data_IF_213512973382
#
_entry.id   IF_213512973382
#
_cell.length_a   1.000
_cell.length_b   1.000
_cell.length_c   1.000
_cell.angle_alpha   90.00
_cell.angle_beta   90.00
_cell.angle_gamma   90.00
#
_symmetry.space_group_name_H-M   'P 1'
#
loop_
_entity.id
_entity.type
_entity.pdbx_description
1 polymer ?
#
# COMPACT_ATOMS: atom_id res chain seq x y z
N UNK A 1 2.85 3.60 23.57
CA UNK A 1 3.46 4.15 22.02
C UNK A 1 1.69 3.77 21.88
N UNK A 2 1.04 5.21 21.39
CA UNK A 2 -0.37 5.11 20.60
C UNK A 2 -0.37 4.72 19.31
N UNK A 3 0.58 3.79 18.43
CA UNK A 3 0.45 3.36 16.69
C UNK A 3 -1.19 3.38 16.59
N UNK A 4 -1.88 2.84 17.20
CA UNK A 4 -3.89 2.16 16.77
C UNK A 4 -3.97 3.87 16.46
N UNK A 5 -4.05 4.63 17.56
CA UNK A 5 -4.95 6.11 16.93
C UNK A 5 -4.13 6.91 16.45
N UNK A 6 -2.54 6.31 16.44
CA UNK A 6 -2.24 6.93 15.03
C UNK A 6 -2.32 6.52 13.66
N UNK A 7 -2.77 5.42 13.99
CA UNK A 7 -3.45 4.74 12.43
C UNK A 7 -4.36 5.17 11.96
N UNK A 8 -5.61 5.15 12.77
CA UNK A 8 -7.16 5.39 13.02
C UNK A 8 -6.62 6.88 12.47
N UNK A 9 -6.63 7.85 13.05
CA UNK A 9 -6.22 9.27 12.57
C UNK A 9 -5.76 9.50 10.79
N UNK A 10 -4.79 8.16 10.86
CA UNK A 10 -4.56 8.78 9.14
C UNK A 10 -5.26 7.74 8.28
N UNK A 11 -6.00 6.92 8.58
CA UNK A 11 -7.03 6.36 8.31
C UNK A 11 -8.31 7.58 7.61
N UNK A 12 -8.34 7.78 8.75
CA UNK A 12 -9.93 8.90 8.58
C UNK A 12 -9.65 9.69 8.16
N UNK A 13 -8.68 10.31 7.78
CA UNK A 13 -8.05 11.49 6.72
C UNK A 13 -8.06 11.41 5.63
N UNK A 14 -7.41 9.76 5.12
CA UNK A 14 -7.43 9.25 3.88
C UNK A 14 -9.24 9.25 3.19
N UNK A 15 -9.75 8.52 4.07
CA UNK A 15 -10.96 8.33 3.77
C UNK A 15 -12.08 9.65 3.14
N UNK A 16 -11.61 10.47 3.75
CA UNK A 16 -12.19 11.81 2.87
C UNK A 16 -11.86 12.51 1.62
N UNK A 17 -11.01 11.57 1.25
CA UNK A 17 -10.07 11.78 -0.22
C UNK A 17 -10.79 10.08 -1.07
N UNK A 18 -11.54 9.52 -0.43
CA UNK A 18 -11.80 7.96 -1.14
C UNK A 18 -13.29 8.48 -1.98
N UNK A 19 -13.32 8.34 -3.44
CA UNK A 19 -14.13 9.16 -4.07
C UNK A 19 -15.63 7.54 -4.06
N UNK A 20 -16.50 8.45 -3.42
CA UNK A 20 -17.95 7.24 -3.08
C UNK A 20 -19.19 7.28 -3.87
N UNK A 21 -18.83 8.36 -5.08
CA UNK A 21 -20.03 8.77 -6.05
C UNK A 21 -19.96 7.59 -7.35
N UNK A 22 -20.36 6.71 -7.11
CA UNK A 22 -20.23 5.50 -8.38
C UNK A 22 -20.37 5.67 -9.87
N UNK A 23 -21.91 6.62 -9.91
CA UNK A 23 -22.34 6.97 -11.28
C UNK A 23 -23.03 8.02 -11.30
N UNK A 24 -22.66 8.70 -12.22
CA UNK A 24 -23.76 10.20 -12.56
C UNK A 24 -25.06 9.97 -13.97
N UNK A 25 -25.60 10.65 -13.82
CA UNK A 25 -26.64 10.66 -14.79
C UNK A 25 -26.38 12.70 -15.70
N UNK A 26 -25.87 12.60 -16.24
CA UNK A 26 -25.56 13.62 -16.78
C UNK A 26 -26.81 14.14 -17.96
N UNK A 27 -27.31 14.76 -18.05
CA UNK A 27 -27.74 15.71 -19.05
C UNK A 27 -26.90 16.31 -20.26
N UNK A 28 -27.67 15.84 -21.67
CA UNK A 28 -27.29 15.72 -22.90
C UNK A 28 -28.07 16.93 -23.32
N UNK A 29 -27.03 18.62 -24.00
CA UNK A 29 -27.75 19.11 -24.91
C UNK A 29 -26.72 19.50 -25.91
N UNK A 30 -27.20 18.99 -26.81
CA UNK A 30 -26.64 18.83 -28.48
C UNK A 30 -25.15 17.97 -27.93
N UNK A 31 -24.02 18.87 -28.06
CA UNK A 31 -22.55 18.11 -28.15
C UNK A 31 -21.91 18.92 -26.31
N UNK A 32 -22.68 19.22 -25.63
CA UNK A 32 -22.16 18.89 -24.17
C UNK A 32 -23.19 18.56 -23.31
N UNK A 33 -22.50 18.24 -22.08
CA UNK A 33 -23.07 17.00 -20.86
C UNK A 33 -22.76 18.38 -19.87
N UNK A 34 -24.19 17.98 -19.00
CA UNK A 34 -24.22 18.70 -17.59
C UNK A 34 -24.34 17.83 -16.74
N UNK A 35 -23.98 18.33 -15.93
CA UNK A 35 -23.66 16.98 -14.28
C UNK A 35 -23.09 17.70 -13.27
N UNK A 36 -23.77 16.96 -12.17
CA UNK A 36 -23.15 17.02 -10.75
C UNK A 36 -21.85 16.42 -10.06
N UNK A 37 -20.62 16.45 -10.32
CA UNK A 37 -19.90 15.38 -9.16
C UNK A 37 -19.51 15.90 -7.92
N UNK A 38 -20.13 14.47 -7.28
CA UNK A 38 -18.99 14.85 -5.77
C UNK A 38 -17.93 14.78 -5.84
N UNK A 39 -17.07 15.34 -5.56
CA UNK A 39 -15.28 15.93 -5.60
C UNK A 39 -15.01 15.95 -3.91
N UNK A 40 -14.42 15.15 -4.03
CA UNK A 40 -13.60 15.27 -2.29
C UNK A 40 -12.67 16.42 -1.77
N UNK A 41 -12.48 17.66 -2.55
CA UNK A 41 -11.83 18.49 -2.53
C UNK A 41 -12.62 19.90 -2.09
N UNK A 42 -13.38 19.88 -3.70
CA UNK A 42 -14.18 20.90 -4.12
C UNK A 42 -15.56 20.63 -4.03
N UNK A 43 -16.56 19.66 -3.17
CA UNK A 43 -17.78 19.68 -3.16
C UNK A 43 -18.59 19.08 -4.19
N UNK A 44 -19.29 19.70 -4.00
CA UNK A 44 -20.45 19.10 -5.46
C UNK A 44 -20.37 20.22 -6.09
N UNK A 45 -20.05 19.44 -7.79
CA UNK A 45 -19.49 20.64 -8.85
C UNK A 45 -20.49 20.28 -10.09
N UNK A 46 -21.34 21.80 -9.72
CA UNK A 46 -21.81 21.81 -11.69
C UNK A 46 -20.88 21.49 -12.61
N UNK A 47 -20.68 20.77 -13.64
CA UNK A 47 -20.30 20.59 -14.41
C UNK A 47 -20.28 20.37 -15.85
N UNK A 48 -20.01 21.48 -16.93
CA UNK A 48 -20.63 21.57 -18.22
C UNK A 48 -19.42 21.31 -18.83
N UNK A 49 -19.86 20.51 -19.89
CA UNK A 49 -18.10 20.41 -20.76
C UNK A 49 -18.79 19.50 -21.86
N UNK A 50 -18.11 19.88 -23.19
CA UNK A 50 -18.36 18.94 -24.47
C UNK A 50 -18.33 17.16 -23.92
N UNK A 51 -19.08 16.89 -24.77
CA UNK A 51 -19.76 15.04 -24.76
C UNK A 51 -18.14 14.64 -25.39
N UNK A 52 -17.54 13.78 -24.43
CA UNK A 52 -16.11 12.98 -25.04
C UNK A 52 -16.82 12.10 -26.16
N UNK A 53 -15.17 12.58 -27.06
CA UNK A 53 -15.37 11.88 -28.11
C UNK A 53 -14.98 10.06 -28.31
N UNK A 54 -14.26 10.02 -26.75
CA UNK A 54 -13.78 8.93 -26.24
C UNK A 54 -14.78 7.77 -25.37
N UNK A 55 -14.50 6.95 -25.17
CA UNK A 55 -15.39 6.22 -23.84
C UNK A 55 -14.91 6.82 -22.45
N UNK A 56 -14.13 7.08 -22.25
CA UNK A 56 -13.01 7.41 -21.17
C UNK A 56 -12.13 8.85 -20.80
N UNK A 57 -12.66 9.28 -20.17
CA UNK A 57 -12.42 11.22 -20.09
C UNK A 57 -12.17 11.28 -18.86
N UNK A 58 -11.40 12.40 -18.26
CA UNK A 58 -11.48 12.87 -16.75
C UNK A 58 -11.89 14.79 -16.54
N UNK A 59 -12.99 14.55 -15.46
CA UNK A 59 -13.19 15.60 -15.46
C UNK A 59 -13.13 16.10 -13.62
N UNK A 60 -12.27 17.44 -13.41
CA UNK A 60 -11.74 17.72 -12.05
C UNK A 60 -10.81 16.41 -11.09
N UNK A 61 -9.51 16.30 -12.16
CA UNK A 61 -8.81 15.02 -11.77
C UNK A 61 -9.60 13.59 -11.92
N UNK A 62 -10.89 13.22 -11.97
CA UNK A 62 -11.43 11.91 -11.56
C UNK A 62 -11.99 11.24 -13.09
N UNK A 63 -11.55 10.30 -12.83
CA UNK A 63 -11.57 9.56 -14.24
C UNK A 63 -13.16 8.85 -14.66
N UNK A 64 -13.80 9.18 -15.72
CA UNK A 64 -15.35 8.92 -15.98
C UNK A 64 -15.37 8.08 -17.21
N UNK A 65 -16.45 7.82 -17.50
CA UNK A 65 -16.29 6.28 -18.41
C UNK A 65 -17.97 6.49 -18.43
N UNK A 66 -18.34 6.64 -19.77
CA UNK A 66 -19.72 6.72 -20.64
C UNK A 66 -20.14 5.15 -20.68
N UNK A 67 -21.11 4.82 -19.87
CA UNK A 67 -21.61 3.53 -20.19
C UNK A 67 -22.93 3.73 -20.50
N UNK A 68 -23.56 4.36 -20.92
CA UNK A 68 -24.49 4.92 -21.98
C UNK A 68 -24.71 6.12 -22.57
N UNK A 69 -25.28 6.44 -24.07
CA UNK A 69 -25.24 7.51 -24.60
C UNK A 69 -27.25 7.38 -25.47
N UNK A 70 -27.55 8.33 -24.88
CA UNK A 70 -28.90 8.39 -25.51
C UNK A 70 -28.97 10.07 -26.01
N UNK A 71 -29.84 10.18 -26.51
CA UNK A 71 -30.24 11.94 -27.23
C UNK A 71 -30.40 12.79 -25.94
N UNK A 72 -31.02 12.66 -25.24
CA UNK A 72 -31.38 13.37 -23.76
C UNK A 72 -29.97 13.33 -22.73
N UNK A 73 -30.02 12.13 -22.17
CA UNK A 73 -28.98 11.70 -21.41
C UNK A 73 -28.04 10.75 -21.61
N UNK A 74 -26.94 10.96 -20.59
CA UNK A 74 -25.80 10.13 -20.73
C UNK A 74 -25.56 9.59 -19.87
N UNK A 75 -25.17 8.08 -18.90
CA UNK A 75 -24.92 7.81 -17.97
C UNK A 75 -23.30 7.17 -17.47
N UNK A 76 -22.63 8.35 -16.88
CA UNK A 76 -21.16 7.47 -16.75
C UNK A 76 -21.25 7.14 -15.59
N UNK A 77 -20.33 5.86 -15.61
CA UNK A 77 -19.84 5.44 -14.67
C UNK A 77 -18.41 6.05 -13.74
N UNK A 78 -18.62 6.20 -12.67
CA UNK A 78 -17.28 6.64 -11.97
C UNK A 78 -16.30 5.64 -11.91
N UNK A 79 -14.97 5.59 -13.27
CA UNK A 79 -14.07 4.82 -12.81
C UNK A 79 -13.43 4.69 -11.93
N UNK A 80 -13.20 6.36 -11.36
CA UNK A 80 -12.24 6.14 -9.70
C UNK A 80 -12.98 5.68 -8.41
N UNK A 81 -14.31 5.22 -8.93
CA UNK A 81 -15.11 4.90 -7.52
C UNK A 81 -14.03 4.36 -6.65
N UNK A 82 -14.20 4.44 -5.44
CA UNK A 82 -13.45 3.34 -3.93
C UNK A 82 -12.06 3.86 -4.19
N UNK A 83 -11.34 4.92 -5.13
CA UNK A 83 -9.91 5.06 -4.91
C UNK A 83 -9.87 6.26 -4.22
N UNK A 84 -8.34 6.48 -4.31
CA UNK A 84 -7.70 7.78 -3.26
C UNK A 84 -7.84 8.89 -4.11
N UNK A 85 -8.18 9.89 -4.14
CA UNK A 85 -8.00 11.06 -4.99
C UNK A 85 -6.41 11.95 -3.91
N UNK A 86 -5.17 12.12 -4.81
CA UNK A 86 -4.73 12.87 -4.45
C UNK A 86 -3.93 14.49 -4.24
N UNK A 87 -5.12 15.40 -3.81
CA UNK A 87 -5.40 16.72 -3.97
C UNK A 87 -3.88 17.24 -4.28
N UNK A 88 -2.48 16.87 -4.46
CA UNK A 88 -1.31 17.16 -4.89
C UNK A 88 -1.63 17.22 -6.30
N UNK A 89 -1.39 16.03 -6.50
CA UNK A 89 -1.58 15.20 -7.95
C UNK A 89 -2.94 15.93 -8.96
N UNK A 90 -3.63 15.85 -8.13
CA UNK A 90 -5.01 16.70 -8.67
C UNK A 90 -5.58 15.22 -9.10
N UNK A 91 -5.56 14.34 -9.38
CA UNK A 91 -5.73 13.00 -9.50
C UNK A 91 -5.98 11.20 -8.61
N UNK A 92 -6.09 10.63 -9.07
CA UNK A 92 -6.30 9.74 -8.63
C UNK A 92 -4.98 8.57 -9.14
N UNK A 93 -3.77 7.77 -8.42
CA UNK A 93 -3.05 7.33 -9.12
C UNK A 93 -3.46 5.97 -8.99
N UNK A 94 -4.53 5.32 -9.53
CA UNK A 94 -4.77 4.16 -9.77
C UNK A 94 -3.90 2.76 -10.75
N UNK A 95 -2.96 3.22 -10.89
CA UNK A 95 -1.86 2.72 -11.15
C UNK A 95 -0.45 2.16 -10.29
N UNK A 96 -0.68 3.07 -9.13
CA UNK A 96 0.34 2.91 -8.13
C UNK A 96 -0.29 2.00 -6.77
N UNK A 97 -0.13 2.05 -6.09
CA UNK A 97 -0.02 1.13 -4.40
C UNK A 97 -0.99 2.03 -3.27
N UNK A 98 -1.30 3.41 -3.33
CA UNK A 98 -1.74 3.69 -2.00
C UNK A 98 -3.03 3.45 -2.06
N UNK A 99 -3.99 3.18 -3.04
CA UNK A 99 -5.51 2.49 -2.84
C UNK A 99 -5.29 1.09 -1.70
N UNK A 100 -4.26 0.07 -2.71
CA UNK A 100 -4.36 -1.02 -2.09
C UNK A 100 -4.04 -0.82 -0.23
N UNK A 101 -3.14 -0.09 -0.12
CA UNK A 101 -2.38 -0.11 1.19
C UNK A 101 -3.51 0.98 2.00
N UNK A 102 -4.25 1.51 1.61
CA UNK A 102 -5.51 1.74 2.46
C UNK A 102 -6.29 0.92 2.61
N UNK A 103 -6.66 -0.17 1.93
CA UNK A 103 -7.42 -1.29 2.16
C UNK A 103 -6.62 -1.77 3.27
N UNK A 104 -5.23 -2.60 2.87
CA UNK A 104 -4.70 -3.20 4.04
C UNK A 104 -4.95 -2.34 5.36
N UNK A 105 -4.32 -0.89 5.89
CA UNK A 105 -4.64 -0.34 6.70
C UNK A 105 -6.10 -0.51 7.41
N UNK A 106 -7.28 -0.22 6.58
CA UNK A 106 -9.08 -0.29 7.34
C UNK A 106 -8.70 -1.49 7.12
N UNK A 107 -8.28 -2.62 7.11
CA UNK A 107 -8.89 -4.07 7.41
C UNK A 107 -8.21 -4.45 8.64
N UNK A 108 -6.56 -3.73 8.83
CA UNK A 108 -5.94 -3.89 10.37
C UNK A 108 -7.17 -3.62 11.02
N UNK A 109 -7.23 -2.47 10.99
CA UNK A 109 -8.40 -1.04 11.90
C UNK A 109 -9.41 -1.92 11.99
N UNK A 110 -10.54 -2.18 10.80
CA UNK A 110 -11.62 -3.24 11.14
C UNK A 110 -11.87 -4.37 12.01
N UNK A 111 -10.13 -5.26 11.68
CA UNK A 111 -9.53 -6.39 13.16
C UNK A 111 -9.48 -6.33 14.10
N UNK A 112 -8.89 -4.61 14.75
CA UNK A 112 -9.39 -4.29 15.93
C UNK A 112 -10.90 -3.81 16.45
N UNK A 113 -11.33 -3.43 15.68
CA UNK A 113 -12.69 -2.11 15.67
C UNK A 113 -14.47 -3.23 15.76
N UNK A 114 -13.91 -4.20 14.57
CA UNK A 114 -15.50 -4.57 13.95
C UNK A 114 -16.24 -3.90 13.38
N UNK A 115 -15.48 -2.58 12.89
CA UNK A 115 -16.90 -1.09 12.26
C UNK A 115 -17.51 -1.59 11.37
N UNK A 116 -18.08 -1.99 11.23
CA UNK A 116 -19.00 -2.01 9.22
C UNK A 116 -18.12 -1.06 8.50
N UNK A 117 -18.22 0.78 9.17
CA UNK A 117 -17.94 1.69 8.01
C UNK A 117 -16.15 1.17 7.65
N UNK A 118 -15.28 1.19 8.29
CA UNK A 118 -14.26 0.63 8.30
C UNK A 118 -14.28 -0.63 6.73
N UNK A 119 -15.06 -1.30 7.03
CA UNK A 119 -15.09 -2.94 6.06
C UNK A 119 -15.67 -2.33 4.66
N UNK A 120 -16.53 -1.88 4.53
CA UNK A 120 -17.24 -0.91 3.31
C UNK A 120 -15.86 0.21 3.18
N UNK A 121 -15.11 0.70 3.43
CA UNK A 121 -14.02 1.84 2.76
C UNK A 121 -13.55 0.45 1.85
N UNK A 122 -13.03 -0.62 2.89
CA UNK A 122 -11.94 -1.81 2.44
C UNK A 122 -12.19 -2.30 0.90
N UNK A 123 -13.41 -2.53 0.90
CA UNK A 123 -14.14 -3.50 -0.10
C UNK A 123 -14.43 -2.15 -1.35
N UNK A 124 -14.70 -1.09 -0.91
CA UNK A 124 -14.44 0.00 -2.33
C UNK A 124 -13.34 0.34 -2.61
N UNK A 125 -12.14 0.41 -2.09
CA UNK A 125 -10.69 0.11 -2.43
C UNK A 125 -10.24 -1.22 -3.22
N UNK A 126 -10.64 -2.28 -2.96
CA UNK A 126 -10.27 -3.44 -3.61
C UNK A 126 -11.25 -3.47 -4.99
N UNK A 127 -12.63 -3.02 -4.33
CA UNK A 127 -13.04 -3.15 -5.66
C UNK A 127 -12.85 -2.11 -6.84
N UNK A 128 -12.12 -0.89 -6.66
CA UNK A 128 -11.38 -0.37 -7.01
C UNK A 128 -10.19 -0.97 -8.32
N UNK A 129 -9.63 -1.27 -6.85
CA UNK A 129 -8.19 -2.10 -7.79
C UNK A 129 -8.39 -3.20 -8.66
N UNK A 130 -9.62 -4.15 -8.21
CA UNK A 130 -10.21 -5.34 -8.88
C UNK A 130 -10.33 -4.71 -10.30
N UNK A 131 -11.02 -3.76 -10.80
CA UNK A 131 -11.69 -2.82 -11.67
C UNK A 131 -10.73 -2.36 -12.50
N UNK A 132 -9.82 -1.59 -11.94
CA UNK A 132 -8.16 -0.89 -12.79
C UNK A 132 -6.85 -1.93 -12.86
N UNK A 133 -6.99 -3.18 -12.38
CA UNK A 133 -5.61 -4.26 -12.48
C UNK A 133 -5.65 -5.30 -14.01
N UNK A 134 -7.29 -5.09 -14.41
CA UNK A 134 -7.65 -5.97 -15.29
C UNK A 134 -7.03 -6.12 -16.88
N UNK A 135 -7.30 -4.78 -17.09
CA UNK A 135 -6.32 -4.23 -18.43
C UNK A 135 -5.72 -2.76 -18.26
N UNK A 136 -5.02 -2.81 -17.01
CA UNK A 136 -4.39 -1.30 -16.20
C UNK A 136 -5.26 -0.81 -16.47
N UNK A 137 -4.87 0.49 -15.73
CA UNK A 137 -5.58 1.78 -15.47
C UNK A 137 -5.47 2.15 -16.28
N UNK A 138 -6.58 2.96 -16.99
CA UNK A 138 -6.68 3.95 -18.36
C UNK A 138 -5.88 5.01 -17.92
N UNK A 139 -6.21 5.77 -16.76
CA UNK A 139 -5.47 7.33 -16.54
C UNK A 139 -4.19 7.09 -16.32
N UNK A 140 -3.69 5.84 -16.16
CA UNK A 140 -2.33 5.61 -15.77
C UNK A 140 -1.29 6.91 -16.42
N UNK A 141 -0.44 7.35 -15.05
CA UNK A 141 0.87 7.60 -15.95
C UNK A 141 2.29 7.24 -15.31
N UNK A 142 2.46 6.23 -14.62
CA UNK A 142 3.17 5.55 -14.06
C UNK A 142 3.11 4.18 -14.79
N UNK A 143 4.44 3.10 -14.50
CA UNK A 143 4.54 2.00 -14.38
C UNK A 143 3.39 1.02 -13.07
N UNK A 144 2.84 0.15 -13.80
CA UNK A 144 1.81 -0.77 -12.80
C UNK A 144 3.05 -1.24 -11.76
N UNK A 145 2.75 -0.90 -10.49
CA UNK A 145 3.49 -1.64 -8.93
C UNK A 145 2.26 -2.65 -8.64
N UNK A 146 2.89 -3.66 -9.40
CA UNK A 146 1.87 -4.93 -8.76
C UNK A 146 2.38 -5.28 -7.89
N UNK A 147 3.57 -5.46 -7.42
CA UNK A 147 3.73 -6.43 -6.38
C UNK A 147 3.42 -5.87 -5.24
N UNK A 148 3.52 -4.46 -4.59
CA UNK A 148 2.93 -4.01 -3.57
C UNK A 148 1.50 -3.94 -3.81
N UNK A 149 0.74 -3.81 -4.76
CA UNK A 149 -0.45 -3.93 -4.73
C UNK A 149 -0.89 -5.05 -4.23
N UNK A 150 -0.42 -6.40 -5.03
CA UNK A 150 -0.88 -7.44 -4.34
C UNK A 150 -0.24 -7.95 -3.12
N UNK A 151 0.92 -7.38 -2.54
CA UNK A 151 1.27 -7.71 -1.27
C UNK A 151 0.02 -7.30 -0.19
N UNK A 152 -0.55 -6.06 -0.71
CA UNK A 152 -1.81 -5.18 0.29
C UNK A 152 -2.99 -6.08 0.40
N UNK A 153 -3.24 -5.92 -1.40
CA UNK A 153 -4.27 -6.62 -1.33
C UNK A 153 -4.14 -8.33 -0.84
N UNK A 154 -3.47 -9.39 -0.61
CA UNK A 154 -3.22 -10.33 -0.15
C UNK A 154 -3.34 -10.50 1.35
N UNK A 155 -2.50 -9.27 1.67
CA UNK A 155 -2.95 -9.15 3.03
C UNK A 155 -4.36 -8.44 3.71
N UNK A 156 -4.70 -7.91 2.85
CA UNK A 156 -6.13 -7.52 3.05
C UNK A 156 -7.79 -8.60 2.98
N UNK A 157 -7.14 -9.38 1.65
CA UNK A 157 -8.51 -10.58 1.97
C UNK A 157 -7.62 -11.63 2.71
N UNK A 158 -6.82 -11.95 3.79
CA UNK A 158 -5.96 -12.81 4.79
C UNK A 158 -6.87 -12.37 5.83
N UNK A 159 -7.09 -10.90 6.03
CA UNK A 159 -7.77 -10.59 7.75
C UNK A 159 -9.45 -10.71 7.23
N UNK A 160 -9.63 -10.24 5.92
CA UNK A 160 -11.25 -9.74 6.17
C UNK A 160 -12.04 -11.23 5.53
N UNK A 161 -10.99 -12.25 4.66
CA UNK A 161 -12.04 -12.77 3.79
C UNK A 161 -13.52 -13.91 4.46
N UNK A 162 -13.17 -13.63 5.90
CA UNK A 162 -14.04 -14.08 6.72
C UNK A 162 -15.51 -13.60 6.74
N UNK A 163 -15.41 -12.12 6.36
CA UNK A 163 -16.61 -11.25 6.16
C UNK A 163 -16.61 -10.82 5.29
N UNK A 164 -16.51 -11.48 4.37
CA UNK A 164 -16.96 -11.35 2.42
C UNK A 164 -17.89 -12.02 2.09
N UNK A 165 -19.23 -11.85 1.69
CA UNK A 165 -19.88 -12.67 0.93
C UNK A 165 -19.35 -13.41 0.19
N UNK A 166 -19.88 -14.65 0.04
CA UNK A 166 -19.68 -15.37 -1.33
C UNK A 166 -19.46 -14.84 -2.98
N UNK A 167 -19.89 -14.10 -2.86
CA UNK A 167 -19.89 -13.38 -4.22
C UNK A 167 -18.81 -12.17 -4.43
N UNK A 168 -18.18 -11.86 -3.44
CA UNK A 168 -17.21 -10.87 -2.99
C UNK A 168 -16.10 -11.88 -3.29
N UNK A 169 -16.43 -12.99 -2.03
CA UNK A 169 -14.89 -13.71 -1.80
C UNK A 169 -14.91 -14.58 -3.35
N UNK A 170 -15.64 -15.13 -4.17
CA UNK A 170 -15.43 -15.53 -5.39
C UNK A 170 -14.48 -14.77 -6.14
N UNK A 171 -14.80 -13.26 -6.39
CA UNK A 171 -14.72 -12.10 -6.95
C UNK A 171 -13.02 -11.78 -6.42
N UNK A 172 -12.87 -11.83 -5.26
CA UNK A 172 -11.35 -11.15 -4.74
C UNK A 172 -10.23 -12.40 -5.23
N UNK A 173 -10.59 -13.83 -5.17
CA UNK A 173 -10.17 -14.70 -5.20
C UNK A 173 -9.92 -14.58 -6.52
N UNK A 174 -10.78 -14.50 -7.75
CA UNK A 174 -10.28 -14.56 -9.01
C UNK A 174 -9.68 -13.24 -9.13
N UNK A 175 -9.42 -12.38 -8.39
CA UNK A 175 -8.37 -11.00 -8.87
C UNK A 175 -7.05 -11.77 -7.98
N UNK A 176 -6.81 -12.07 -7.22
CA UNK A 176 -5.56 -12.92 -6.18
C UNK A 176 -5.28 -13.62 -7.30
N UNK A 177 -5.97 -14.58 -8.08
CA UNK A 177 -5.16 -15.72 -9.00
C UNK A 177 -4.75 -15.15 -10.09
N UNK A 178 -5.18 -14.05 -10.64
CA UNK A 178 -5.05 -13.60 -12.11
C UNK A 178 -4.24 -12.41 -11.84
N UNK A 179 -3.32 -12.39 -10.82
CA UNK A 179 -2.44 -11.36 -10.48
C UNK A 179 -1.04 -11.16 -11.54
N UNK A 180 -0.72 -10.10 -12.23
CA UNK A 180 0.77 -9.59 -12.66
C UNK A 180 1.98 -9.41 -11.55
N UNK A 181 3.18 -9.41 -12.16
CA UNK A 181 4.38 -9.02 -11.55
C UNK A 181 5.28 -8.37 -12.09
N UNK A 182 6.16 -7.57 -11.44
CA UNK A 182 7.06 -6.90 -11.97
C UNK A 182 8.13 -7.96 -12.10
N UNK A 183 8.44 -8.97 -12.87
CA UNK A 183 9.17 -9.96 -12.90
C UNK A 183 10.65 -9.56 -13.14
N UNK A 184 10.95 -8.65 -13.63
CA UNK A 184 12.10 -8.28 -14.12
C UNK A 184 12.91 -7.17 -13.43
N UNK A 185 11.97 -6.53 -12.27
CA UNK A 185 12.50 -5.74 -11.17
C UNK A 185 13.87 -6.97 -10.32
N UNK A 186 15.33 -6.84 -10.25
CA UNK A 186 15.63 -7.59 -9.40
C UNK A 186 16.35 -7.15 -7.94
N UNK A 187 15.47 -6.13 -7.44
CA UNK A 187 16.06 -5.51 -6.39
C UNK A 187 15.37 -6.55 -5.52
N UNK A 188 16.50 -6.71 -3.73
CA UNK A 188 16.40 -8.22 -3.22
C UNK A 188 14.76 -7.34 -2.19
N UNK A 189 14.34 -6.60 -1.91
CA UNK A 189 13.11 -6.23 -1.13
C UNK A 189 11.85 -6.51 -1.99
N UNK A 190 11.80 -6.32 -3.42
CA UNK A 190 10.75 -6.93 -4.49
C UNK A 190 10.89 -8.37 -4.81
N UNK A 191 12.16 -9.43 -4.77
CA UNK A 191 12.21 -10.39 -4.58
C UNK A 191 11.15 -10.83 -3.32
N UNK A 192 11.99 -10.17 -2.14
CA UNK A 192 11.23 -10.81 -1.05
C UNK A 192 9.76 -10.75 -0.82
N UNK A 193 9.07 -9.57 -1.00
CA UNK A 193 7.85 -9.44 -1.03
C UNK A 193 7.03 -10.30 -2.04
N UNK A 194 7.61 -10.65 -3.40
CA UNK A 194 7.37 -11.75 -4.00
C UNK A 194 7.21 -12.87 -3.17
N UNK A 195 8.16 -13.56 -2.60
CA UNK A 195 8.32 -14.47 -2.10
C UNK A 195 7.02 -14.58 -1.15
N UNK A 196 7.17 -13.25 -0.34
CA UNK A 196 5.84 -13.41 0.99
C UNK A 196 4.77 -13.58 0.15
N UNK A 197 4.45 -13.23 -1.00
CA UNK A 197 2.73 -13.34 -1.70
C UNK A 197 2.83 -14.71 -2.06
N UNK A 198 3.61 -15.33 -2.74
CA UNK A 198 4.19 -16.61 -3.13
C UNK A 198 3.53 -17.60 -2.16
N UNK A 199 4.18 -17.24 -0.77
CA UNK A 199 4.04 -18.36 0.22
C UNK A 199 2.14 -17.86 1.13
N UNK A 200 1.99 -16.60 0.93
CA UNK A 200 1.17 -16.35 1.79
C UNK A 200 -0.47 -16.85 0.84
N UNK A 201 -0.51 -16.99 -0.71
CA UNK A 201 -0.92 -17.74 -1.95
C UNK A 201 -1.15 -18.86 -1.46
N UNK A 202 -0.26 -19.73 -1.28
CA UNK A 202 -0.17 -20.86 -1.14
C UNK A 202 -0.63 -21.54 0.06
N UNK A 203 -0.55 -20.58 1.03
CA UNK A 203 -1.16 -21.04 2.36
C UNK A 203 -2.45 -21.31 1.80
N UNK A 204 -3.15 -19.94 1.60
CA UNK A 204 -4.64 -19.46 1.29
C UNK A 204 -5.33 -20.48 0.11
N UNK A 205 -4.82 -20.58 -0.95
CA UNK A 205 -5.58 -21.50 -2.01
C UNK A 205 -4.62 -22.91 -2.47
N UNK A 206 -3.14 -23.44 -1.74
CA UNK A 206 -3.22 -24.65 -2.26
C UNK A 206 -2.09 -24.92 -3.28
N UNK A 207 -1.79 -23.58 -4.26
CA UNK A 207 -1.52 -23.50 -5.47
C UNK A 207 0.33 -23.93 -5.18
N UNK A 208 0.66 -25.28 -6.11
CA UNK A 208 1.68 -25.82 -6.00
C UNK A 208 2.59 -25.08 -6.54
N UNK A 209 2.85 -24.50 -7.66
CA UNK A 209 3.27 -23.03 -8.15
C UNK A 209 4.29 -22.06 -7.40
N UNK A 210 2.97 -21.73 -6.60
CA UNK A 210 3.42 -20.62 -5.71
C UNK A 210 4.24 -20.70 -4.66
N UNK A 211 4.81 -22.53 -4.15
CA UNK A 211 5.51 -22.75 -3.14
C UNK A 211 6.79 -23.19 -4.26
N UNK A 212 6.59 -23.62 -5.42
CA UNK A 212 8.06 -23.42 -5.95
C UNK A 212 8.73 -22.20 -6.43
N UNK A 213 7.79 -20.88 -6.31
CA UNK A 213 8.17 -19.74 -6.76
C UNK A 213 8.98 -19.10 -5.06
N UNK A 214 7.90 -19.23 -3.90
CA UNK A 214 8.58 -18.91 -3.01
C UNK A 214 10.10 -19.73 -2.73
N UNK A 215 10.17 -21.24 -2.60
CA UNK A 215 11.15 -21.73 -2.67
C UNK A 215 12.79 -21.05 -3.62
N UNK A 216 12.57 -20.71 -4.68
CA UNK A 216 13.16 -20.03 -5.83
C UNK A 216 13.52 -18.89 -4.94
N UNK A 217 12.62 -17.70 -4.58
CA UNK A 217 12.69 -16.22 -4.20
C UNK A 217 13.61 -16.28 -2.74
N UNK A 218 13.38 -17.02 -2.15
CA UNK A 218 13.60 -17.80 -0.76
C UNK A 218 15.31 -17.54 -0.83
N UNK A 219 15.78 -18.34 -1.65
CA UNK A 219 17.26 -18.47 -1.56
C UNK A 219 17.83 -17.13 -2.34
N UNK A 220 17.30 -16.36 -3.19
CA UNK A 220 17.95 -15.32 -3.70
C UNK A 220 18.40 -14.51 -2.66
N UNK A 221 16.90 -14.28 -2.00
CA UNK A 221 17.20 -13.20 -0.28
C UNK A 221 18.20 -13.61 0.42
N UNK A 222 18.39 -15.09 0.52
CA UNK A 222 19.20 -15.66 1.31
C UNK A 222 20.96 -15.39 0.96
N UNK A 223 20.93 -15.01 -0.53
CA UNK A 223 22.37 -15.09 -1.05
C UNK A 223 22.48 -12.81 -0.94
N UNK A 224 21.87 -12.56 -0.85
CA UNK A 224 21.57 -11.24 -0.41
C UNK A 224 21.91 -10.72 0.75
N UNK A 225 22.22 -11.32 1.94
CA UNK A 225 22.85 -11.19 3.39
C UNK A 225 24.11 -11.42 3.45
N UNK A 226 25.13 -10.64 3.91
CA UNK A 226 26.46 -10.31 4.30
C UNK A 226 26.93 -11.19 5.55
N UNK A 227 27.66 -11.35 5.68
CA UNK A 227 28.32 -11.99 7.08
C UNK A 227 28.07 -11.29 8.71
N UNK A 228 27.78 -10.11 8.14
CA UNK A 228 27.51 -8.80 9.02
C UNK A 228 26.26 -8.40 9.14
N UNK A 229 25.18 -9.50 8.58
CA UNK A 229 23.42 -8.96 8.52
C UNK A 229 22.85 -7.73 7.88
N UNK A 230 24.16 -7.70 6.90
CA UNK A 230 23.68 -6.53 5.99
C UNK A 230 23.06 -7.02 4.55
N UNK A 231 21.79 -6.38 4.31
CA UNK A 231 21.02 -7.15 2.95
C UNK A 231 21.47 -6.00 1.78
N UNK A 232 22.13 -6.71 0.39
CA UNK A 232 22.00 -5.82 -0.40
C UNK A 232 20.58 -5.66 -0.77
N UNK A 233 20.20 -3.99 -1.22
CA UNK A 233 18.80 -3.52 -2.23
C UNK A 233 19.48 -4.38 -3.83
N UNK A 234 20.69 -3.79 -4.00
CA UNK A 234 20.80 -4.39 -5.52
C UNK A 234 22.10 -4.99 -5.23
N UNK A 235 21.94 -6.65 -5.25
CA UNK A 235 23.53 -7.43 -5.03
C UNK A 235 24.45 -7.48 -5.54
N UNK A 236 25.35 -6.51 -4.19
CA UNK A 236 26.84 -6.57 -4.95
C UNK A 236 26.94 -4.72 -5.42
N UNK A 237 25.91 -3.85 -5.55
CA UNK A 237 25.80 -2.63 -6.28
C UNK A 237 25.20 -1.73 -5.24
N UNK A 238 24.06 -1.88 -4.31
CA UNK A 238 23.54 -0.93 -3.59
C UNK A 238 23.05 -1.77 -2.22
N UNK A 239 23.11 -0.70 -1.22
CA UNK A 239 22.50 -0.91 0.29
C UNK A 239 22.35 0.51 1.24
N UNK A 240 20.83 1.11 0.25
CA UNK A 240 20.12 2.13 1.14
C UNK A 240 19.82 1.60 2.60
N UNK A 241 19.64 1.68 3.47
CA UNK A 241 19.68 1.44 4.75
C UNK A 241 17.70 1.00 5.14
N UNK A 242 16.65 2.19 4.36
CA UNK A 242 15.44 2.09 3.97
C UNK A 242 15.22 0.38 3.58
N UNK A 243 15.79 0.22 2.39
CA UNK A 243 15.31 -0.85 1.43
C UNK A 243 16.07 -2.44 2.45
N UNK A 244 16.51 -2.07 2.84
CA UNK A 244 17.36 -3.17 4.07
C UNK A 244 15.98 -3.20 5.03
N UNK A 245 15.69 -2.38 6.07
CA UNK A 245 14.56 -2.46 6.82
C UNK A 245 13.70 -3.19 6.44
N UNK A 246 13.03 -2.74 5.19
CA UNK A 246 11.80 -3.13 4.41
C UNK A 246 11.88 -4.76 4.39
N UNK A 247 13.26 -5.10 3.54
CA UNK A 247 13.45 -6.29 3.66
C UNK A 247 13.46 -6.79 4.88
N UNK A 248 13.96 -6.93 6.15
CA UNK A 248 13.93 -7.10 7.12
C UNK A 248 11.88 -7.66 7.66
N UNK A 249 11.68 -6.32 7.38
CA UNK A 249 9.95 -6.81 7.65
C UNK A 249 9.16 -7.93 7.04
N UNK A 250 9.69 -8.13 5.79
CA UNK A 250 9.33 -8.80 4.78
C UNK A 250 9.90 -10.63 5.24
N UNK A 251 11.23 -10.12 5.67
CA UNK A 251 11.68 -11.83 6.50
C UNK A 251 10.70 -12.09 8.01
N UNK A 252 10.45 -11.14 8.81
CA UNK A 252 9.49 -11.48 9.74
C UNK A 252 7.99 -11.86 9.05
N UNK A 253 7.96 -11.50 8.37
CA UNK A 253 6.63 -11.42 8.12
C UNK A 253 6.67 -13.27 7.44
N UNK A 254 7.47 -13.75 6.57
CA UNK A 254 7.87 -14.84 6.14
C UNK A 254 7.92 -15.61 7.58
N UNK A 255 9.01 -15.06 8.62
CA UNK A 255 8.65 -15.74 9.84
C UNK A 255 7.46 -16.48 10.45
N UNK A 256 6.50 -16.02 10.33
CA UNK A 256 5.14 -15.35 11.21
C UNK A 256 4.78 -16.65 10.35
N UNK A 257 4.65 -16.87 9.01
CA UNK A 257 4.22 -17.81 8.11
C UNK A 257 4.59 -19.53 8.61
N UNK A 258 6.15 -18.75 8.16
CA UNK A 258 7.07 -20.62 8.44
C UNK A 258 7.26 -20.74 9.60
N UNK A 259 7.37 -20.00 10.89
CA UNK A 259 8.31 -20.17 11.94
C UNK A 259 9.68 -21.29 11.61
N UNK A 260 9.98 -20.91 10.53
CA UNK A 260 11.65 -21.03 10.44
C UNK A 260 13.00 -20.27 10.82
N UNK A 261 13.55 -21.22 11.50
CA UNK A 261 14.41 -20.93 12.58
C UNK A 261 15.90 -20.63 11.86
N UNK A 262 16.07 -20.74 10.60
CA UNK A 262 16.93 -20.17 9.35
C UNK A 262 16.66 -18.79 9.22
N UNK A 263 15.10 -18.49 8.85
CA UNK A 263 14.87 -16.82 8.73
C UNK A 263 14.57 -15.84 9.93
N UNK A 264 14.72 -16.81 11.23
CA UNK A 264 14.74 -16.35 12.65
C UNK A 264 15.78 -15.63 12.50
N UNK A 265 17.02 -16.80 12.57
CA UNK A 265 18.41 -16.02 12.40
C UNK A 265 18.95 -15.14 11.28
N UNK A 266 18.37 -15.07 10.08
CA UNK A 266 18.64 -14.09 9.26
C UNK A 266 18.14 -12.71 9.68
N UNK A 267 16.80 -12.56 10.41
CA UNK A 267 15.88 -11.52 10.46
C UNK A 267 16.92 -10.95 11.48
N UNK A 268 17.25 -11.66 12.99
CA UNK A 268 18.02 -10.82 13.88
C UNK A 268 19.21 -10.47 13.86
N UNK A 269 19.99 -11.52 12.75
CA UNK A 269 21.06 -10.78 12.32
C UNK A 269 21.27 -9.19 11.21
N UNK A 270 19.84 -9.04 10.44
CA UNK A 270 19.62 -7.98 10.11
C UNK A 270 19.02 -7.24 11.33
N UNK A 271 18.71 -7.40 12.24
CA UNK A 271 18.06 -6.26 13.21
C UNK A 271 19.52 -5.69 13.19
N UNK A 272 20.20 -6.27 14.31
CA UNK A 272 21.60 -6.33 14.81
C UNK A 272 22.55 -5.45 14.03
N UNK A 273 22.50 -5.67 12.55
CA UNK A 273 22.82 -4.84 11.88
C UNK A 273 22.34 -3.52 11.52
N UNK A 274 20.82 -3.17 11.62
CA UNK A 274 19.92 -1.82 11.54
C UNK A 274 19.78 -1.04 12.86
N UNK A 275 20.23 -1.37 13.58
CA UNK A 275 20.45 -0.54 15.17
C UNK A 275 21.71 -0.41 15.17
N UNK A 276 23.10 -0.57 14.33
CA UNK A 276 24.00 0.49 14.32
C UNK A 276 23.74 1.73 13.82
N UNK A 277 23.15 2.11 12.90
CA UNK A 277 22.50 3.15 12.14
C UNK A 277 21.37 4.11 13.17
N UNK A 278 20.97 3.62 13.95
CA UNK A 278 19.85 4.53 14.49
C UNK A 278 20.94 5.67 15.84
N UNK A 279 20.75 6.94 15.15
CA UNK A 279 21.78 8.21 15.69
C UNK A 279 20.73 7.71 17.15
N UNK A 280 21.23 8.44 17.97
CA UNK A 280 21.01 8.59 19.98
C UNK A 280 19.16 9.83 19.26
N UNK A 281 18.87 10.33 18.32
CA UNK A 281 17.91 11.21 18.73
C UNK A 281 16.71 10.55 17.34
N UNK A 282 16.95 9.15 17.15
CA UNK A 282 16.26 8.07 16.54
C UNK A 282 16.09 8.61 15.32
N UNK A 283 16.69 9.41 14.76
CA UNK A 283 16.96 9.13 12.65
C UNK A 283 17.80 7.78 12.46
N UNK A 284 17.75 7.90 11.41
CA UNK A 284 18.78 6.60 10.73
C UNK A 284 18.72 6.31 9.45
N UNK A 285 17.62 7.06 8.92
CA UNK A 285 17.61 7.44 6.89
C UNK A 285 17.91 8.49 6.61
N UNK A 286 19.43 8.64 7.21
CA UNK A 286 20.13 9.69 6.27
C UNK A 286 20.85 9.79 5.27
N UNK A 287 20.91 8.35 5.25
CA UNK A 287 21.89 7.67 3.28
C UNK A 287 21.02 7.23 2.88
N UNK A 288 21.33 7.62 1.32
CA UNK A 288 20.81 7.20 -0.12
C UNK A 288 19.55 7.91 -0.41
N UNK A 289 18.91 6.91 -1.58
CA UNK A 289 17.73 7.35 -1.97
C UNK A 289 16.76 7.46 -0.94
N UNK A 290 15.84 8.09 -0.51
CA UNK A 290 14.56 7.78 0.26
C UNK A 290 14.89 8.91 1.56
N UNK A 291 16.04 9.63 1.49
CA UNK A 291 16.15 10.15 2.81
C UNK A 291 15.03 10.67 3.62
N UNK A 292 15.21 10.52 4.77
CA UNK A 292 14.11 11.01 5.88
C UNK A 292 12.60 10.44 5.39
N UNK A 293 12.36 9.28 4.41
CA UNK A 293 10.61 9.26 3.98
C UNK A 293 9.92 8.59 5.05
N UNK A 294 9.05 8.61 5.27
CA UNK A 294 8.22 7.52 6.60
C UNK A 294 8.05 6.68 6.09
N UNK A 295 8.19 6.55 4.94
CA UNK A 295 8.43 4.62 4.42
C UNK A 295 9.35 3.91 5.46
N UNK A 296 10.38 4.56 4.82
CA UNK A 296 11.42 4.22 6.52
C UNK A 296 11.23 3.84 7.53
N UNK A 297 10.68 5.03 8.10
CA UNK A 297 10.05 4.83 9.85
C UNK A 297 9.27 3.70 10.37
N UNK A 298 8.16 4.12 9.46
CA UNK A 298 7.31 3.30 9.75
C UNK A 298 7.30 1.67 9.51
N UNK A 299 8.35 1.33 8.58
CA UNK A 299 9.05 -0.28 8.24
C UNK A 299 10.06 0.02 9.69
N UNK A 300 10.53 0.40 9.98
CA UNK A 300 11.87 0.36 11.11
C UNK A 300 10.90 0.34 12.60
N UNK A 301 9.51 1.06 12.57
CA UNK A 301 8.79 0.40 13.80
C UNK A 301 8.38 -0.35 14.05
N UNK A 302 7.73 -1.38 12.95
CA UNK A 302 7.48 -2.57 12.76
C UNK A 302 8.67 -3.66 12.91
N UNK A 303 9.78 -3.26 12.17
CA UNK A 303 10.91 -4.55 12.83
C UNK A 303 11.20 -4.75 13.78
N UNK A 304 11.18 -3.33 14.82
CA UNK A 304 11.92 -3.32 15.94
C UNK A 304 10.77 -4.04 17.01
N UNK A 305 9.43 -3.72 16.85
CA UNK A 305 8.60 -4.26 17.50
C UNK A 305 8.20 -5.98 17.18
N UNK A 306 8.19 -6.34 15.91
CA UNK A 306 8.70 -7.72 15.79
C UNK A 306 9.82 -8.67 16.89
N UNK A 307 11.15 -7.63 16.23
CA UNK A 307 12.56 -8.20 17.08
C UNK A 307 12.00 -8.33 18.19
N UNK A 308 11.57 -7.28 19.36
CA UNK A 308 10.95 -7.56 20.94
C UNK A 308 10.65 -8.66 20.88
N UNK A 309 9.49 -8.67 20.11
CA UNK A 309 8.62 -10.27 20.04
C UNK A 309 9.14 -11.68 19.94
N UNK A 310 9.82 -11.43 18.78
CA UNK A 310 10.74 -12.53 18.65
C UNK A 310 11.96 -12.94 19.29
N UNK A 311 12.81 -11.92 19.76
CA UNK A 311 14.04 -12.36 21.26
C UNK A 311 13.66 -10.89 21.86
N UNK A 312 13.13 -11.84 23.11
CA UNK A 312 12.42 -11.63 24.05
C UNK A 312 13.57 -11.24 25.06
N UNK A 313 14.76 -11.83 25.13
CA UNK A 313 16.47 -11.66 25.79
C UNK A 313 16.82 -9.86 25.62
N UNK A 314 16.41 -9.62 24.22
CA UNK A 314 16.93 -8.50 24.37
C UNK A 314 15.54 -6.94 23.69
N UNK A 315 14.69 -7.49 24.70
CA UNK A 315 13.04 -6.51 24.21
C UNK A 315 13.64 -5.49 25.13
N UNK A 316 13.78 -5.38 26.04
CA UNK A 316 14.33 -3.53 26.48
C UNK A 316 15.57 -3.25 25.81
N UNK A 317 16.52 -3.42 24.88
CA UNK A 317 17.39 -2.92 23.95
C UNK A 317 16.49 -2.29 23.03
N UNK A 318 15.94 -3.37 22.19
CA UNK A 318 14.83 -3.06 21.04
C UNK A 318 13.90 -1.93 21.03
N UNK A 319 13.70 -2.12 22.44
CA UNK A 319 12.67 -0.84 22.97
C UNK A 319 12.63 0.74 23.00
N UNK A 320 14.45 0.26 23.48
CA UNK A 320 14.92 1.93 23.64
C UNK A 320 15.08 2.37 22.23
N UNK A 321 15.56 1.47 21.65
CA UNK A 321 15.72 1.83 19.86
C UNK A 321 14.51 2.78 19.33
N UNK A 322 13.46 1.48 19.18
CA UNK A 322 12.00 1.96 19.43
C UNK A 322 11.26 2.95 19.61
N UNK A 323 12.13 3.56 20.64
CA UNK A 323 11.07 4.80 21.51
C UNK A 323 11.57 5.47 20.64
N UNK A 324 13.15 5.85 20.57
CA UNK A 324 13.87 6.96 19.88
C UNK A 324 13.68 7.22 18.35
N UNK A 325 13.26 6.27 17.49
CA UNK A 325 12.76 6.42 16.08
C UNK A 325 11.25 6.58 16.27
N UNK A 326 10.64 6.44 17.14
CA UNK A 326 8.76 6.72 17.38
C UNK A 326 9.38 8.46 18.30
N UNK A 327 9.66 8.92 18.87
CA UNK A 327 10.18 10.26 19.14
C UNK A 327 10.55 10.80 17.71
N UNK A 328 11.42 10.64 17.44
CA UNK A 328 11.85 11.25 15.83
C UNK A 328 11.07 11.51 15.16
N UNK A 329 10.20 10.29 14.71
CA UNK A 329 9.05 10.51 13.41
C UNK A 329 8.15 11.63 14.13
N UNK A 330 7.68 11.47 15.38
CA UNK A 330 6.53 12.47 16.00
C UNK A 330 6.52 13.59 16.27
N UNK A 331 8.32 14.13 15.77
CA UNK A 331 8.51 15.35 15.81
C UNK A 331 8.04 16.45 14.31
N UNK A 332 7.92 15.25 13.78
CA UNK A 332 7.00 15.43 12.18
C UNK A 332 5.75 15.51 11.61
N UNK A 333 4.92 14.91 13.40
CA UNK A 333 3.18 14.86 12.87
C UNK A 333 2.64 16.16 12.73
N UNK A 334 1.81 16.27 11.52
CA UNK A 334 1.11 17.15 11.42
C UNK A 334 -0.42 17.26 11.32
N UNK A 335 -1.28 17.58 10.96
CA UNK A 335 -2.59 17.71 11.40
C UNK A 335 -3.31 16.54 10.73
N UNK A 336 -3.06 15.23 11.48
CA UNK A 336 -3.94 13.60 11.39
C UNK A 336 -2.65 12.71 10.54
N UNK A 337 -1.50 13.68 10.16
CA UNK A 337 -0.72 12.51 8.76
C UNK A 337 0.95 13.17 8.99
N UNK A 338 1.98 12.96 8.20
CA UNK A 338 2.62 12.69 8.04
C UNK A 338 3.35 13.26 7.20
N UNK A 339 4.75 13.99 6.41
CA UNK A 339 4.83 14.61 5.27
C UNK A 339 5.50 13.03 4.63
N UNK A 340 5.70 13.13 3.39
CA UNK A 340 6.12 12.10 2.68
C UNK A 340 8.08 11.79 2.72
N UNK A 341 8.23 13.07 3.08
CA UNK A 341 9.75 13.64 3.65
C UNK A 341 9.52 13.79 5.15
N UNK A 342 10.27 13.67 5.75
CA UNK A 342 10.37 14.15 7.34
C UNK A 342 11.35 15.87 7.32
N UNK A 343 10.55 16.78 7.02
CA UNK A 343 11.12 18.09 7.24
C UNK A 343 9.97 19.28 7.70
N UNK A 344 10.38 20.00 7.66
CA UNK A 344 9.92 21.20 8.01
C UNK A 344 9.11 22.42 7.39
N UNK A 345 9.27 22.18 5.65
CA UNK A 345 8.94 22.73 4.63
C UNK A 345 6.80 22.42 4.79
N UNK A 346 6.09 23.32 4.36
CA UNK A 346 5.07 22.76 3.93
C UNK A 346 4.58 21.76 3.10
N UNK A 347 3.40 21.33 3.02
CA UNK A 347 2.73 20.36 1.38
C UNK A 347 3.17 21.04 0.39
N UNK A 348 2.44 22.16 0.31
CA UNK A 348 1.83 22.94 -0.92
C UNK A 348 3.58 23.50 -1.56
N UNK A 349 4.63 23.63 -0.64
CA UNK A 349 5.80 24.08 -0.98
C UNK A 349 7.10 22.94 -2.05
N UNK A 350 6.33 21.20 -1.91
CA UNK A 350 6.79 20.24 -2.78
C UNK A 350 6.45 20.25 -3.61
#
# INVERSE_FOLDING_TARGET
MDYLTTAESIFYWLTQYQISQRQIVARREKEEINFTLEHPIEGNIEVKEPLPEGKNFRSHGVGLRIIQKDKQKVVLEVYDHGGIFDPIDYSIPGDHYATTHFALLGAILFRERQQEDLLERVRKAIDFHLRTSKDEYYFGTWGYHWDFQNYAFLETYRLVNGFLSNEETKRWIKGLKSYRENSKNSLTNWIAMRAYSSLLRHKLFGTPVDKLKFMWRIRRVDKAQHSDGCYDDQRNFSRPIQYHVFTLALLHRLYDLTRSEKIKKHFLAGVNYFTKFIDPDGCFNYLGRGQEQIFGYGVAIYVLEAAKLVDKTKAPEYQDYLSRVWSYLCKFKRDGHFPLVLNDRKDEEK
#
